data_IF_788213718554
#
_entry.id   IF_788213718554
#
_cell.length_a   1.000
_cell.length_b   1.000
_cell.length_c   1.000
_cell.angle_alpha   90.00
_cell.angle_beta   90.00
_cell.angle_gamma   90.00
#
_symmetry.space_group_name_H-M   'P 1'
#
loop_
_entity.id
_entity.type
_entity.pdbx_description
1 polymer ?
#
# COMPACT_ATOMS: atom_id res chain seq x y z
N UNK A 1 27.09 16.13 -17.58
CA UNK A 1 26.74 15.46 -17.12
C UNK A 1 24.32 15.46 -16.84
N UNK A 2 24.50 14.72 -17.49
CA UNK A 2 22.52 15.19 -16.96
C UNK A 2 22.16 14.50 -15.36
N UNK A 3 21.90 15.83 -15.04
CA UNK A 3 21.40 15.76 -13.07
C UNK A 3 19.75 16.26 -13.50
N UNK A 4 19.41 14.49 -13.27
CA UNK A 4 18.05 14.00 -13.04
C UNK A 4 17.60 14.86 -11.70
N UNK A 5 17.14 16.24 -11.56
CA UNK A 5 16.48 17.00 -10.84
C UNK A 5 15.08 17.10 -10.79
N UNK A 6 14.24 15.42 -10.43
CA UNK A 6 12.82 15.80 -10.35
C UNK A 6 12.16 14.46 -9.17
N UNK A 7 13.26 13.94 -8.69
CA UNK A 7 12.48 12.63 -7.90
C UNK A 7 12.86 12.93 -6.49
N UNK A 8 11.59 12.81 -5.85
CA UNK A 8 11.31 12.52 -4.27
C UNK A 8 11.70 11.57 -3.97
N UNK A 9 12.89 11.11 -3.25
CA UNK A 9 13.72 9.99 -2.52
C UNK A 9 12.37 9.55 -1.10
N UNK A 10 12.64 8.13 -1.39
CA UNK A 10 11.74 7.76 -0.23
C UNK A 10 13.24 7.80 0.87
N UNK A 11 12.23 8.00 2.28
CA UNK A 11 13.43 7.44 3.53
C UNK A 11 14.04 6.15 3.76
N UNK A 12 13.16 5.56 3.23
CA UNK A 12 13.28 4.11 2.96
C UNK A 12 13.69 3.34 2.20
N UNK A 13 14.30 1.75 2.21
CA UNK A 13 14.56 1.11 1.11
C UNK A 13 13.53 0.74 -0.20
N UNK A 14 13.74 0.90 -1.43
CA UNK A 14 12.84 0.67 -2.46
C UNK A 14 13.08 -0.64 -2.44
N UNK A 15 11.58 -1.20 -2.14
CA UNK A 15 11.17 -2.61 -1.97
C UNK A 15 11.03 -2.78 -3.86
N UNK A 16 10.10 -2.09 -4.53
CA UNK A 16 9.31 -2.38 -5.68
C UNK A 16 9.26 -0.91 -6.94
N UNK A 17 9.38 -1.21 -7.89
CA UNK A 17 9.34 0.13 -8.73
C UNK A 17 8.73 -0.68 -10.08
N UNK A 18 7.52 0.47 -10.76
CA UNK A 18 6.78 0.22 -11.74
C UNK A 18 6.60 1.47 -12.31
N UNK A 19 6.55 1.41 -13.96
CA UNK A 19 6.20 2.11 -15.04
C UNK A 19 5.04 2.20 -15.63
N UNK A 20 4.07 3.58 -15.38
CA UNK A 20 3.08 3.02 -16.18
C UNK A 20 2.94 3.06 -17.54
N UNK A 21 2.02 1.88 -18.24
CA UNK A 21 2.77 1.70 -20.00
C UNK A 21 2.69 2.93 -20.95
N UNK A 22 1.77 3.98 -20.77
CA UNK A 22 1.01 4.79 -21.40
C UNK A 22 1.11 6.19 -20.69
N UNK A 23 1.74 6.21 -19.76
CA UNK A 23 1.59 7.37 -18.57
C UNK A 23 3.01 7.52 -18.56
N UNK A 24 3.42 9.18 -18.15
CA UNK A 24 4.74 9.41 -17.54
C UNK A 24 4.50 9.47 -15.89
N UNK A 25 4.09 8.00 -15.55
CA UNK A 25 4.49 7.82 -14.24
C UNK A 25 5.19 6.71 -13.78
N UNK A 26 5.91 7.03 -12.51
CA UNK A 26 6.36 5.89 -11.89
C UNK A 26 5.78 5.42 -10.12
N UNK A 27 5.70 4.08 -10.13
CA UNK A 27 4.85 3.76 -8.70
C UNK A 27 6.32 3.52 -8.12
N UNK A 28 6.72 3.91 -6.90
CA UNK A 28 7.55 3.21 -5.69
C UNK A 28 6.92 2.42 -4.57
N UNK A 29 7.22 1.62 -4.36
CA UNK A 29 6.76 1.58 -2.86
C UNK A 29 8.21 0.94 -2.06
N UNK A 30 8.11 1.26 -0.63
CA UNK A 30 9.26 1.02 0.14
C UNK A 30 8.99 -0.12 1.16
N UNK A 31 10.16 -0.33 2.06
CA UNK A 31 9.52 -1.44 3.14
C UNK A 31 8.78 -0.90 4.14
N UNK A 32 8.88 0.05 4.59
CA UNK A 32 7.57 0.93 5.65
C UNK A 32 6.33 1.11 5.17
N UNK A 33 6.19 0.20 4.26
CA UNK A 33 4.51 0.13 3.66
C UNK A 33 3.90 1.35 2.74
N UNK A 34 5.16 1.94 2.38
CA UNK A 34 4.50 3.24 1.59
C UNK A 34 4.66 3.57 0.49
N UNK A 35 3.33 3.69 -0.15
CA UNK A 35 3.49 3.68 -1.78
C UNK A 35 3.14 4.74 -2.21
N UNK A 36 4.23 5.25 -3.33
CA UNK A 36 4.15 6.62 -3.86
C UNK A 36 4.01 6.30 -5.49
N UNK A 37 3.24 7.43 -6.34
CA UNK A 37 2.87 8.02 -7.57
C UNK A 37 3.70 8.90 -7.94
N UNK A 38 4.84 8.77 -8.74
CA UNK A 38 5.40 10.29 -9.54
C UNK A 38 4.94 10.06 -10.74
N UNK A 39 4.50 11.63 -11.01
CA UNK A 39 4.72 12.05 -12.62
C UNK A 39 6.08 13.03 -12.63
N UNK A 40 6.49 12.08 -14.02
CA UNK A 40 7.81 12.96 -14.10
C UNK A 40 7.92 14.09 -15.28
N UNK A 41 6.92 14.19 -15.58
CA UNK A 41 6.55 15.44 -16.70
C UNK A 41 6.39 16.58 -16.17
N UNK A 42 5.14 16.58 -14.77
CA UNK A 42 5.06 17.36 -13.90
C UNK A 42 5.68 17.27 -12.81
N UNK A 43 7.12 16.72 -12.41
CA UNK A 43 7.49 16.56 -11.45
C UNK A 43 6.96 16.60 -10.19
N UNK A 44 5.96 16.01 -9.67
CA UNK A 44 5.27 16.12 -8.51
C UNK A 44 4.69 14.77 -8.09
N UNK A 45 4.20 14.15 -7.10
CA UNK A 45 4.04 13.13 -6.51
C UNK A 45 2.30 13.25 -6.60
N UNK A 46 1.70 12.62 -7.41
CA UNK A 46 0.17 12.72 -7.66
C UNK A 46 -0.21 11.35 -7.00
N UNK A 47 0.61 11.00 -6.14
CA UNK A 47 -0.50 9.88 -5.08
C UNK A 47 0.18 9.20 -4.16
N UNK A 48 -0.14 9.26 -3.24
CA UNK A 48 0.49 8.84 -1.55
C UNK A 48 -0.32 7.89 -1.02
N UNK A 49 0.06 6.40 -0.61
CA UNK A 49 -0.48 5.68 0.40
C UNK A 49 0.27 5.41 1.37
N UNK A 50 -0.06 5.56 2.46
CA UNK A 50 0.83 4.28 4.34
C UNK A 50 0.07 3.14 4.51
N UNK A 51 -0.17 2.41 3.82
CA UNK A 51 -0.60 1.10 3.89
C UNK A 51 -0.35 0.40 5.29
N UNK A 52 0.23 1.23 6.48
CA UNK A 52 1.26 0.91 7.45
C UNK A 52 0.24 1.66 8.28
N UNK A 53 -1.19 1.88 7.84
CA UNK A 53 -2.26 2.30 9.24
C UNK A 53 -3.51 1.69 9.37
N UNK A 54 -3.42 0.35 8.83
CA UNK A 54 -4.09 -1.08 9.26
C UNK A 54 -3.47 -1.75 10.60
N UNK A 55 -4.01 -0.72 11.29
CA UNK A 55 -3.06 -1.63 12.84
C UNK A 55 -3.50 -2.99 12.82
N UNK A 56 -2.82 -3.71 12.89
CA UNK A 56 -3.02 -5.18 12.90
C UNK A 56 -4.06 -5.40 14.19
N UNK A 57 -4.22 -4.70 15.18
CA UNK A 57 -4.83 -4.90 16.18
C UNK A 57 -6.51 -4.58 15.56
N UNK A 58 -6.56 -3.95 14.30
CA UNK A 58 -8.15 -4.01 13.80
C UNK A 58 -8.23 -5.12 13.02
N UNK A 59 -7.37 -5.83 12.43
CA UNK A 59 -7.50 -7.08 11.26
C UNK A 59 -7.80 -8.43 12.94
N UNK A 60 -7.17 -8.40 14.15
CA UNK A 60 -7.23 -8.88 15.50
C UNK A 60 -8.82 -8.51 15.55
N UNK A 61 -9.19 -7.39 16.00
CA UNK A 61 -10.47 -6.68 16.34
C UNK A 61 -11.84 -7.38 15.17
N UNK A 62 -11.58 -7.44 14.10
CA UNK A 62 -12.66 -7.55 13.59
C UNK A 62 -12.61 -9.57 12.77
N UNK A 63 -11.33 -10.09 13.09
CA UNK A 63 -11.26 -11.56 13.36
C UNK A 63 -12.01 -12.01 14.52
N UNK A 64 -11.87 -11.43 15.94
CA UNK A 64 -12.49 -11.69 16.87
C UNK A 64 -13.63 -11.19 17.17
N UNK A 65 -14.16 -10.23 16.64
CA UNK A 65 -15.62 -9.70 16.41
C UNK A 65 -16.35 -11.43 15.66
N UNK A 66 -16.06 -11.44 14.62
CA UNK A 66 -16.73 -12.46 13.65
C UNK A 66 -16.43 -14.16 14.38
N UNK A 67 -15.17 -14.20 15.58
CA UNK A 67 -15.53 -15.45 16.07
C UNK A 67 -16.56 -15.76 17.51
N UNK A 68 -16.86 -14.46 17.81
CA UNK A 68 -17.52 -13.79 18.89
C UNK A 68 -18.91 -14.50 17.99
N UNK A 69 -19.30 -13.65 17.02
CA UNK A 69 -20.71 -13.09 16.53
C UNK A 69 -21.16 -14.77 16.17
N UNK A 70 -20.14 -16.12 16.64
CA UNK A 70 -21.38 -17.22 16.71
C UNK A 70 -21.20 -17.93 15.15
N UNK A 71 -20.45 -19.70 15.47
CA UNK A 71 -20.86 -20.50 14.56
C UNK A 71 -21.92 -20.90 14.94
N UNK A 72 -22.93 -20.64 15.09
CA UNK A 72 -24.72 -21.14 15.60
C UNK A 72 -25.21 -21.45 13.96
N UNK A 73 -25.27 -22.74 13.93
CA UNK A 73 -26.12 -22.74 12.75
C UNK A 73 -24.61 -23.60 11.81
N UNK A 74 -24.58 -24.94 11.56
CA UNK A 74 -26.01 -25.76 10.70
C UNK A 74 -25.19 -27.06 11.37
N UNK A 75 -26.33 -28.02 11.20
CA UNK A 75 -26.56 -29.79 11.03
C UNK A 75 -25.93 -30.08 12.39
N UNK A 76 -26.46 -30.52 13.13
CA UNK A 76 -26.36 -31.81 13.75
C UNK A 76 -27.70 -32.96 13.51
N UNK A 77 -28.23 -33.07 12.47
CA UNK A 77 -29.21 -34.40 12.31
C UNK A 77 -28.11 -35.75 12.09
N UNK A 78 -28.46 -36.65 13.40
CA UNK A 78 -28.02 -37.78 13.48
C UNK A 78 -29.03 -38.24 14.02
#
# INVERSE_FOLDING_TARGET
>A
MLRLKAFRPSSDKIVKIQLHPTHPWMVTADDSDRVSVWNWEHRQVIYELKAGGVDERRLVGAKLEKLAEGERGITRNL
#
